data_IF_022314652113
#
_entry.id   IF_022314652113
#
_cell.length_a   1.000
_cell.length_b   1.000
_cell.length_c   1.000
_cell.angle_alpha   90.00
_cell.angle_beta   90.00
_cell.angle_gamma   90.00
#
_symmetry.space_group_name_H-M   'P 1'
#
loop_
_entity.id
_entity.type
_entity.pdbx_description
1 polymer ?
#
# COMPACT_ATOMS: atom_id res chain seq x y z
N UNK A 1 -14.66 6.06 -25.28
CA UNK A 1 -13.94 6.05 -24.56
C UNK A 1 -14.08 5.63 -22.75
N UNK A 2 -13.77 4.40 -22.19
CA UNK A 2 -14.37 3.95 -21.08
C UNK A 2 -13.82 4.97 -20.27
N UNK A 3 -14.35 5.56 -19.09
CA UNK A 3 -13.45 6.03 -17.75
C UNK A 3 -12.57 5.46 -17.40
N UNK A 4 -11.29 5.50 -17.44
CA UNK A 4 -10.20 4.81 -15.98
C UNK A 4 -10.06 5.46 -14.96
N UNK A 5 -10.90 4.70 -13.92
CA UNK A 5 -9.95 5.47 -12.21
C UNK A 5 -8.80 4.80 -11.82
N UNK A 6 -8.24 5.20 -10.99
CA UNK A 6 -7.55 5.34 -10.09
C UNK A 6 -7.50 5.04 -8.72
N UNK A 7 -6.56 3.87 -8.31
CA UNK A 7 -7.49 3.41 -6.83
C UNK A 7 -6.18 2.87 -6.28
N UNK A 8 -5.62 2.71 -5.00
CA UNK A 8 -5.38 2.28 -4.03
C UNK A 8 -5.25 1.41 -3.44
N UNK A 9 -4.93 0.23 -2.70
CA UNK A 9 -5.80 -0.57 -1.69
C UNK A 9 -4.53 -1.89 -1.21
N UNK A 10 -4.72 -2.54 -1.07
CA UNK A 10 -4.27 -3.77 -0.80
C UNK A 10 -4.73 -4.74 -1.22
N UNK A 11 -4.48 -6.37 -1.49
CA UNK A 11 -4.53 -7.75 -2.25
C UNK A 11 -5.28 -7.85 -0.98
N UNK A 12 -6.36 -8.79 -1.51
CA UNK A 12 -7.42 -9.28 -0.48
C UNK A 12 -7.21 -10.83 -0.45
N UNK A 13 -7.09 -10.88 -1.57
CA UNK A 13 -6.51 -12.69 -1.99
C UNK A 13 -6.05 -12.91 -3.30
N UNK A 14 -5.17 -13.72 -3.77
CA UNK A 14 -4.38 -14.12 -5.46
C UNK A 14 -4.72 -15.69 -5.43
N UNK A 15 -5.41 -16.34 -6.09
CA UNK A 15 -4.97 -17.34 -7.04
C UNK A 15 -4.09 -17.38 -7.59
N UNK A 16 -2.76 -17.97 -7.33
CA UNK A 16 -1.75 -18.28 -8.56
C UNK A 16 -1.62 -19.19 -9.60
N UNK A 17 -3.04 -20.33 -9.05
CA UNK A 17 -3.07 -21.28 -9.82
C UNK A 17 -3.74 -21.11 -11.29
N UNK A 18 -4.86 -19.97 -10.35
CA UNK A 18 -5.60 -19.79 -11.86
C UNK A 18 -5.41 -18.27 -12.32
N UNK A 19 -4.34 -17.49 -11.80
CA UNK A 19 -3.86 -16.32 -12.26
C UNK A 19 -4.82 -15.12 -12.34
N UNK A 20 -6.06 -15.49 -11.05
CA UNK A 20 -6.46 -14.02 -11.13
C UNK A 20 -7.48 -14.18 -9.33
N UNK A 21 -7.36 -12.43 -8.88
CA UNK A 21 -7.61 -12.49 -7.28
C UNK A 21 -8.49 -11.39 -7.36
N UNK A 22 -8.85 -10.81 -6.29
CA UNK A 22 -9.18 -9.53 -5.89
C UNK A 22 -8.34 -8.65 -5.00
N UNK A 23 -8.57 -7.54 -5.10
CA UNK A 23 -8.04 -6.10 -4.55
C UNK A 23 -8.98 -5.37 -3.57
N UNK A 24 -8.62 -4.95 -2.50
CA UNK A 24 -9.64 -4.40 -1.39
C UNK A 24 -8.88 -3.33 -1.58
N UNK A 25 -9.96 -2.38 -2.34
CA UNK A 25 -9.43 -0.48 -2.45
C UNK A 25 -10.22 0.38 -1.07
N UNK A 26 -9.00 0.47 -0.75
CA UNK A 26 -9.11 1.76 0.62
C UNK A 26 -9.05 3.18 -0.25
N UNK A 27 -8.44 3.47 -0.86
CA UNK A 27 -8.62 5.09 -1.25
C UNK A 27 -8.98 5.37 -3.07
N UNK A 28 -9.59 6.25 -3.48
CA UNK A 28 -9.82 6.35 -4.53
C UNK A 28 -9.42 7.49 -4.91
N UNK A 29 -8.56 7.64 -5.87
CA UNK A 29 -8.11 8.95 -6.25
C UNK A 29 -7.70 10.14 -5.55
N UNK A 30 -7.10 9.81 -3.91
CA UNK A 30 -6.49 10.29 -3.06
C UNK A 30 -7.33 10.41 -2.21
N UNK A 31 -8.69 10.22 -2.24
CA UNK A 31 -9.87 10.11 -1.03
C UNK A 31 -9.79 8.80 -0.22
N UNK A 32 -10.07 9.21 0.93
CA UNK A 32 -10.25 7.53 1.60
C UNK A 32 -11.53 7.08 1.24
N UNK A 33 -11.92 6.09 1.19
CA UNK A 33 -13.32 5.28 0.87
C UNK A 33 -13.85 4.50 2.33
N UNK A 34 -14.86 4.74 3.25
CA UNK A 34 -15.66 4.39 4.30
C UNK A 34 -15.65 3.12 3.92
N UNK A 35 -16.16 2.44 3.02
CA UNK A 35 -16.34 0.82 2.37
C UNK A 35 -15.30 0.60 1.69
N UNK A 36 -13.76 -0.43 2.06
CA UNK A 36 -13.39 -1.29 1.13
C UNK A 36 -14.04 -2.06 0.06
N UNK A 37 -13.76 -1.42 -1.37
CA UNK A 37 -14.38 -1.49 -2.27
C UNK A 37 -13.72 -3.07 -3.09
N UNK A 38 -14.13 -4.32 -3.53
CA UNK A 38 -13.31 -5.40 -3.96
C UNK A 38 -13.34 -5.02 -5.80
N UNK A 39 -12.07 -4.74 -6.22
CA UNK A 39 -11.70 -5.07 -7.21
C UNK A 39 -11.07 -6.28 -8.22
N UNK A 40 -11.61 -6.59 -8.75
CA UNK A 40 -11.30 -7.88 -9.92
C UNK A 40 -9.77 -8.03 -10.73
N UNK A 41 -9.10 -8.57 -10.46
CA UNK A 41 -7.44 -8.60 -10.98
C UNK A 41 -7.52 -10.00 -11.15
N UNK A 42 -6.88 -9.32 -12.62
CA UNK A 42 -5.96 -10.64 -13.46
C UNK A 42 -4.89 -10.43 -13.60
N UNK A 43 -3.97 -11.74 -13.65
CA UNK A 43 -1.97 -11.83 -13.56
C UNK A 43 -1.92 -10.94 -14.84
N UNK A 44 -2.56 -10.98 -16.33
CA UNK A 44 -2.28 -10.19 -17.42
C UNK A 44 -2.09 -8.60 -17.10
N UNK A 45 -2.80 -8.12 -16.27
CA UNK A 45 -2.87 -6.98 -15.48
C UNK A 45 -1.76 -6.19 -14.58
N UNK A 46 -1.44 -7.31 -14.12
CA UNK A 46 -0.05 -7.01 -13.16
C UNK A 46 1.37 -6.70 -14.10
N UNK A 47 1.68 -5.04 -13.60
CA UNK A 47 3.21 -4.71 -14.34
C UNK A 47 4.26 -5.22 -13.18
N UNK A 48 4.54 -6.53 -13.79
CA UNK A 48 5.40 -7.01 -13.40
C UNK A 48 6.39 -8.20 -14.55
N UNK A 49 7.96 -8.02 -13.90
CA UNK A 49 8.38 -9.35 -14.88
C UNK A 49 8.48 -10.50 -14.45
N UNK A 50 8.59 -11.75 -14.92
CA UNK A 50 8.37 -13.36 -14.45
C UNK A 50 7.40 -13.60 -14.04
N UNK A 51 6.96 -14.24 -13.05
CA UNK A 51 5.89 -14.83 -12.33
C UNK A 51 5.22 -14.15 -11.82
N UNK A 52 3.75 -13.43 -12.66
CA UNK A 52 3.05 -12.54 -12.03
C UNK A 52 1.85 -12.60 -11.04
N UNK A 53 2.27 -13.11 -9.77
CA UNK A 53 1.32 -12.53 -8.60
C UNK A 53 1.18 -11.44 -7.68
N UNK A 54 0.60 -11.29 -6.60
CA UNK A 54 0.33 -10.65 -5.67
C UNK A 54 0.78 -11.37 -4.18
N UNK A 55 1.43 -10.50 -3.33
CA UNK A 55 0.92 -11.08 -2.01
C UNK A 55 -0.08 -10.59 -1.20
N UNK A 56 -1.11 -11.68 -0.87
CA UNK A 56 -1.90 -10.94 0.36
C UNK A 56 -1.65 -10.12 1.18
N UNK A 57 -2.13 -9.35 1.21
CA UNK A 57 -1.98 -7.76 2.23
C UNK A 57 -0.99 -7.00 1.88
N UNK A 58 -0.82 -6.95 0.62
CA UNK A 58 0.59 -6.32 -0.20
C UNK A 58 -0.10 -4.66 -0.75
N UNK A 59 0.33 -3.84 -0.20
CA UNK A 59 -0.05 -2.52 -0.79
C UNK A 59 0.30 -2.34 -2.58
N UNK A 60 -1.31 -2.15 -3.30
CA UNK A 60 -0.53 -1.93 -4.56
C UNK A 60 -1.49 -0.28 -4.87
N UNK A 61 -1.25 -0.03 -6.25
CA UNK A 61 -1.61 1.37 -6.81
C UNK A 61 -2.49 0.58 -8.44
N UNK A 62 -3.54 0.46 -8.91
CA UNK A 62 -3.81 0.28 -9.70
C UNK A 62 -4.94 0.92 -10.74
N UNK A 63 -4.82 1.20 -11.60
CA UNK A 63 -6.18 1.56 -12.26
C UNK A 63 -7.41 0.90 -12.53
N UNK A 64 -8.59 0.73 -12.99
CA UNK A 64 -9.86 -0.21 -12.57
C UNK A 64 -11.02 0.97 -13.55
N UNK A 65 -11.81 -0.26 -14.37
CA UNK A 65 -12.62 -0.03 -15.38
C UNK A 65 -14.35 -0.11 -14.35
N UNK A 66 -15.18 0.66 -14.91
CA UNK A 66 -16.36 -0.18 -14.89
C UNK A 66 -16.62 -1.12 -15.85
N UNK A 67 -17.22 -2.79 -15.92
CA UNK A 67 -17.80 -3.60 -16.52
C UNK A 67 -18.77 -3.64 -16.14
N UNK A 68 -19.55 -5.05 -17.14
CA UNK A 68 -20.35 -5.43 -17.12
C UNK A 68 -20.47 -6.42 -15.95
N UNK A 69 -19.40 -7.04 -15.64
CA UNK A 69 -19.24 -8.28 -14.73
C UNK A 69 -18.65 -7.40 -12.89
N UNK A 70 -18.95 -6.07 -13.38
CA UNK A 70 -18.15 -5.34 -11.78
C UNK A 70 -16.78 -4.41 -12.31
N UNK A 71 -16.14 -4.67 -11.02
CA UNK A 71 -15.10 -3.45 -11.44
C UNK A 71 -13.70 -4.26 -11.68
N UNK A 72 -13.16 -4.23 -12.78
CA UNK A 72 -11.97 -4.61 -13.38
C UNK A 72 -11.10 -3.91 -13.35
N UNK A 73 -9.72 -3.99 -12.67
CA UNK A 73 -8.03 -3.75 -13.09
C UNK A 73 -7.96 -3.67 -14.47
N UNK A 74 -6.96 -2.80 -14.99
CA UNK A 74 -6.61 -2.81 -16.28
C UNK A 74 -4.90 -2.31 -15.97
N UNK A 75 -4.52 -2.07 -14.80
CA UNK A 75 -2.79 -2.19 -14.65
C UNK A 75 -2.63 -2.16 -13.26
N UNK A 76 -2.00 -2.93 -12.69
CA UNK A 76 -1.49 -2.73 -11.14
C UNK A 76 -0.07 -3.01 -11.03
N UNK A 77 0.14 -2.01 -10.09
CA UNK A 77 1.49 -1.40 -9.79
C UNK A 77 2.08 -1.65 -8.04
N UNK A 78 3.11 -1.72 -7.66
CA UNK A 78 3.61 -1.44 -5.78
C UNK A 78 3.06 0.04 -5.56
N UNK A 79 3.46 0.29 -5.05
CA UNK A 79 3.45 1.88 -4.39
C UNK A 79 4.65 2.51 -4.89
N UNK A 80 4.54 3.66 -5.61
CA UNK A 80 5.59 4.13 -6.72
C UNK A 80 5.51 3.93 -7.61
N UNK A 81 4.50 2.70 -8.33
CA UNK A 81 5.12 2.92 -9.40
C UNK A 81 6.04 1.33 -9.98
N UNK A 82 6.35 0.88 -8.69
CA UNK A 82 7.54 0.00 -8.21
C UNK A 82 6.47 -1.33 -9.15
N UNK A 83 7.53 -2.44 -9.24
CA UNK A 83 6.85 -4.04 -9.11
C UNK A 83 6.40 -4.54 -8.62
N UNK A 84 5.23 -5.09 -8.66
CA UNK A 84 4.81 -5.54 -7.64
C UNK A 84 5.40 -6.71 -6.82
N UNK A 85 6.13 -7.18 -5.81
CA UNK A 85 6.26 -8.15 -4.39
C UNK A 85 5.83 -9.78 -5.23
N UNK A 86 4.82 -9.92 -5.32
CA UNK A 86 4.34 -10.75 -5.66
C UNK A 86 4.73 -12.04 -4.70
N UNK A 87 3.71 -13.57 -4.91
CA UNK A 87 3.75 -14.43 -3.77
C UNK A 87 4.49 -15.34 -3.36
N UNK A 88 5.95 -15.24 -2.55
CA UNK A 88 6.89 -16.43 -2.67
C UNK A 88 6.73 -17.46 -2.53
N UNK A 89 6.33 -17.95 -3.17
CA UNK A 89 6.33 -19.86 -3.62
C UNK A 89 7.03 -19.95 -4.47
N UNK A 90 8.38 -19.46 -4.61
CA UNK A 90 9.82 -19.53 -4.97
C UNK A 90 10.22 -19.78 -3.50
N UNK A 91 10.89 -21.03 -3.68
CA UNK A 91 11.69 -21.10 -2.52
C UNK A 91 13.13 -20.49 -3.22
N UNK A 92 13.94 -19.80 -2.23
CA UNK A 92 14.99 -19.62 -2.56
C UNK A 92 15.26 -20.26 -1.74
N UNK A 93 16.23 -21.14 -2.97
CA UNK A 93 17.18 -22.30 -2.70
C UNK A 93 18.11 -21.62 -1.79
N UNK A 94 18.37 -21.80 -1.03
CA UNK A 94 19.76 -21.60 -0.12
C UNK A 94 20.65 -20.14 -0.04
N UNK A 95 20.75 -19.97 1.39
CA UNK A 95 22.19 -19.21 1.82
C UNK A 95 22.18 -17.78 1.87
N UNK A 96 22.16 -16.88 2.38
CA UNK A 96 23.65 -17.25 3.46
C UNK A 96 23.33 -15.94 4.35
N UNK A 97 23.44 -15.87 5.46
CA UNK A 97 24.06 -14.81 6.65
C UNK A 97 25.31 -14.32 5.73
N UNK A 98 25.34 -12.74 6.13
CA UNK A 98 26.12 -11.57 5.46
C UNK A 98 26.10 -10.33 5.28
N UNK A 99 26.69 -10.01 6.85
CA UNK A 99 26.89 -8.28 6.68
C UNK A 99 27.64 -7.69 6.08
N UNK A 100 26.99 -6.81 4.88
CA UNK A 100 27.91 -5.95 4.36
C UNK A 100 27.52 -5.22 3.00
N UNK A 101 26.91 -4.10 2.93
CA UNK A 101 27.84 -2.46 3.50
C UNK A 101 27.51 -1.81 2.83
N UNK A 102 26.58 -1.05 2.36
CA UNK A 102 26.89 0.60 1.58
C UNK A 102 26.83 1.70 2.51
N UNK A 103 27.59 1.89 3.26
CA UNK A 103 27.95 2.90 3.85
C UNK A 103 28.94 3.97 3.05
N UNK A 104 28.02 5.14 2.50
CA UNK A 104 28.84 5.85 1.91
C UNK A 104 29.59 6.94 3.32
N UNK A 105 30.75 6.25 3.82
CA UNK A 105 31.33 7.57 4.54
C UNK A 105 32.15 8.33 3.83
N UNK A 106 31.58 9.56 3.46
CA UNK A 106 32.64 10.43 2.89
C UNK A 106 32.91 11.33 4.13
N UNK A 107 34.43 11.11 3.85
CA UNK A 107 35.17 11.91 5.20
C UNK A 107 34.90 13.25 6.01
N UNK A 108 34.96 13.27 7.13
CA UNK A 108 34.95 14.83 7.53
C UNK A 108 34.76 16.03 7.21
N UNK A 109 34.62 16.73 7.44
CA UNK A 109 34.66 18.02 8.12
C UNK A 109 33.22 18.52 8.53
N UNK A 110 33.02 19.15 10.06
CA UNK A 110 32.27 19.28 10.87
C UNK A 110 30.58 20.16 10.26
N UNK A 111 29.74 19.91 10.19
CA UNK A 111 28.47 20.49 11.22
C UNK A 111 27.77 19.51 11.70
N UNK A 112 27.80 19.81 12.83
CA UNK A 112 26.29 18.86 13.54
C UNK A 112 24.56 19.43 13.24
N UNK A 113 23.59 18.80 12.90
CA UNK A 113 22.50 19.36 13.94
C UNK A 113 21.67 18.05 13.94
N UNK A 114 22.24 16.96 14.90
CA UNK A 114 21.62 16.44 15.69
C UNK A 114 19.73 16.88 15.98
N UNK A 115 18.72 15.53 15.73
CA UNK A 115 18.12 15.10 16.54
C UNK A 115 17.48 14.56 17.18
N UNK A 116 16.95 13.56 17.57
CA UNK A 116 17.01 12.27 18.73
C UNK A 116 15.65 11.62 18.32
N UNK A 117 15.69 10.69 18.19
CA UNK A 117 13.85 10.00 18.45
C UNK A 117 12.90 9.98 19.59
N UNK A 118 12.00 9.56 19.59
CA UNK A 118 11.04 8.79 20.02
C UNK A 118 9.60 8.32 19.44
N UNK A 119 9.66 6.79 19.88
CA UNK A 119 8.90 5.81 20.82
C UNK A 119 7.14 6.16 20.99
N UNK A 120 6.85 4.90 20.98
CA UNK A 120 5.63 4.05 21.03
C UNK A 120 4.15 5.24 21.04
N UNK A 121 3.63 4.06 20.43
CA UNK A 121 2.27 3.25 21.13
C UNK A 121 1.65 4.40 21.83
N UNK A 122 0.17 4.70 21.18
CA UNK A 122 -1.35 3.73 22.34
C UNK A 122 -2.22 4.15 21.86
N UNK A 123 -3.56 4.04 21.79
CA UNK A 123 -4.75 3.71 21.46
C UNK A 123 -5.25 5.26 21.88
N UNK A 124 -5.88 5.40 20.83
CA UNK A 124 -7.11 6.56 20.75
C UNK A 124 -8.07 5.65 22.05
N UNK A 125 -9.04 6.05 22.65
CA UNK A 125 -10.67 6.25 22.50
C UNK A 125 -11.18 7.66 23.24
N UNK A 126 -12.19 7.96 22.42
CA UNK A 126 -13.54 8.90 22.65
C UNK A 126 -13.36 9.60 23.60
N UNK A 127 -13.90 11.33 23.09
CA UNK A 127 -15.13 12.03 23.25
C UNK A 127 -15.20 12.38 24.81
N UNK A 128 -15.09 13.52 24.93
CA UNK A 128 -15.62 14.19 26.45
C UNK A 128 -15.75 15.70 25.74
N UNK A 129 -17.51 16.06 25.14
CA UNK A 129 -17.56 17.36 25.14
C UNK A 129 -17.51 18.42 26.21
N UNK A 130 -17.27 19.34 26.41
CA UNK A 130 -17.51 20.24 27.58
C UNK A 130 -17.93 21.79 26.73
N UNK A 131 -18.66 21.85 25.93
CA UNK A 131 -19.71 23.40 25.71
C UNK A 131 -19.73 24.00 27.11
N UNK A 132 -19.33 25.55 26.42
CA UNK A 132 -20.14 26.55 27.14
C UNK A 132 -20.17 27.32 28.53
N UNK A 133 -19.51 28.26 28.96
CA UNK A 133 -20.52 29.28 29.50
C UNK A 133 -19.61 30.69 29.63
N UNK A 134 -19.40 31.34 28.42
CA UNK A 134 -19.16 33.06 28.97
C UNK A 134 -19.89 33.47 30.22
N UNK A 135 -19.53 34.37 30.84
CA UNK A 135 -20.21 34.57 31.82
C UNK A 135 -19.22 36.38 32.22
N UNK A 136 -19.83 37.26 32.29
CA UNK A 136 -19.46 38.38 31.62
C UNK A 136 -19.16 39.25 33.12
N UNK A 137 -18.55 40.33 33.41
CA UNK A 137 -18.14 40.99 34.13
C UNK A 137 -19.35 41.85 34.21
N UNK A 138 -20.08 42.65 35.14
CA UNK A 138 -20.36 43.48 35.98
C UNK A 138 -20.29 43.36 37.21
#
# INVERSE_FOLDING_TARGET
>A
MAPSFHGVGVCKWFNVRMGFGFLSMTKREGVPLDEPVDVFVHQSKLHMEGFRSLKEGEAVEFTYKKSSKGLESQRVTGPGGIYCVGSERRPKAGGSDGIGGGCVRVQRSLLQLSYTKGTTSTCLPIGAEVGNFCHVLV
#
